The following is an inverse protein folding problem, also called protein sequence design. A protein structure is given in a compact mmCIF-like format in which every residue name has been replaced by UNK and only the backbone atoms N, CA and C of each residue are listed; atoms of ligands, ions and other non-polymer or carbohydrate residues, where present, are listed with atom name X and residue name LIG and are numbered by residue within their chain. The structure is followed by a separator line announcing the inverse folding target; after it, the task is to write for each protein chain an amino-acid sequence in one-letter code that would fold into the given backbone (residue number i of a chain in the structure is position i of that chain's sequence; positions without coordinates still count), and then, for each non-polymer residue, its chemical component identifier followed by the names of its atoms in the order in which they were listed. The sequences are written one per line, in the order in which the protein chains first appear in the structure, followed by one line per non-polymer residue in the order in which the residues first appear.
data_IF_227464768469
#
_entry.id   IF_227464768469
#
_cell.length_a   1.000
_cell.length_b   1.000
_cell.length_c   1.000
_cell.angle_alpha   90.00
_cell.angle_beta   90.00
_cell.angle_gamma   90.00
#
_symmetry.space_group_name_H-M   'P 1'
#
loop_
_entity.id
_entity.type
_entity.pdbx_description
1 polymer ?
#
# COMPACT_ATOMS: atom_id res chain seq x y z
N UNK A 1 -34.15 -0.59 -1.49
CA UNK A 1 -34.44 -0.68 -0.14
C UNK A 1 -34.15 -1.25 0.58
N UNK A 2 -33.55 -2.61 -0.20
CA UNK A 2 -33.49 -3.61 0.57
C UNK A 2 -32.00 -3.88 1.40
N UNK A 3 -30.81 -3.15 0.27
CA UNK A 3 -29.96 -3.07 0.93
C UNK A 3 -29.66 -1.87 2.19
N UNK A 4 -30.18 -1.07 2.19
CA UNK A 4 -30.12 -0.18 3.31
C UNK A 4 -30.75 -1.33 4.51
N UNK A 5 -31.61 -2.35 4.54
CA UNK A 5 -32.33 -2.65 5.17
C UNK A 5 -31.26 -3.70 5.96
N UNK A 6 -30.60 -4.21 5.02
CA UNK A 6 -29.44 -5.36 5.14
C UNK A 6 -28.71 -4.68 6.28
N UNK A 7 -28.28 -3.47 5.95
CA UNK A 7 -26.61 -3.11 6.64
C UNK A 7 -27.62 -2.00 7.53
N UNK A 8 -28.62 -2.24 7.98
CA UNK A 8 -29.41 -0.94 9.43
C UNK A 8 -28.34 -0.88 10.47
N UNK A 9 -27.73 -1.70 10.73
CA UNK A 9 -26.58 -1.68 12.18
C UNK A 9 -24.88 -1.17 11.39
N UNK A 10 -24.85 -0.96 10.17
CA UNK A 10 -23.46 -0.97 9.24
C UNK A 10 -23.01 0.43 9.07
N UNK A 11 -23.10 1.74 9.71
CA UNK A 11 -22.84 2.70 9.95
C UNK A 11 -21.83 3.05 7.98
N UNK A 12 -20.78 2.64 8.00
CA UNK A 12 -19.89 2.70 7.01
C UNK A 12 -20.62 1.92 5.73
N UNK A 13 -21.24 0.71 5.58
CA UNK A 13 -21.84 0.16 4.58
C UNK A 13 -22.89 1.00 3.81
N UNK A 14 -24.04 1.72 5.24
CA UNK A 14 -25.00 2.79 4.23
C UNK A 14 -24.64 3.69 3.72
N UNK A 15 -23.78 4.50 4.29
CA UNK A 15 -22.58 5.16 3.68
C UNK A 15 -22.38 5.11 1.72
N UNK A 16 -21.77 3.80 2.24
CA UNK A 16 -21.28 3.63 0.63
C UNK A 16 -22.69 3.42 -0.21
N UNK A 17 -23.50 2.65 0.56
CA UNK A 17 -24.66 2.47 -0.75
C UNK A 17 -25.64 3.72 -1.10
N UNK A 18 -25.59 4.89 -0.04
CA UNK A 18 -26.02 6.39 -0.45
C UNK A 18 -25.16 6.73 -0.83
N UNK A 19 -24.13 6.73 -0.98
CA UNK A 19 -23.03 7.50 -2.22
C UNK A 19 -23.38 6.97 -3.58
N UNK A 20 -23.32 5.67 -3.58
CA UNK A 20 -23.82 4.99 -4.91
C UNK A 20 -24.84 5.24 -5.49
N UNK A 21 -25.57 5.27 -4.60
CA UNK A 21 -27.40 5.54 -4.98
C UNK A 21 -27.52 7.10 -5.60
N UNK A 22 -26.61 8.18 -4.97
CA UNK A 22 -26.46 9.53 -5.56
C UNK A 22 -25.71 9.86 -6.50
N UNK A 23 -25.28 8.28 -7.23
CA UNK A 23 -24.73 8.91 -8.09
C UNK A 23 -22.80 9.15 -7.85
N UNK A 24 -22.50 10.16 -6.23
CA UNK A 24 -21.29 10.32 -5.59
C UNK A 24 -20.15 9.29 -5.84
N UNK A 25 -20.60 8.32 -6.22
CA UNK A 25 -19.52 7.20 -6.18
C UNK A 25 -18.77 7.31 -7.39
N UNK A 26 -17.65 7.70 -6.95
CA UNK A 26 -16.00 7.78 -8.12
C UNK A 26 -14.84 6.89 -7.86
N UNK A 27 -14.28 6.04 -8.29
CA UNK A 27 -12.92 5.66 -8.31
C UNK A 27 -13.07 4.36 -7.34
N UNK A 28 -12.50 3.70 -6.21
CA UNK A 28 -12.41 2.63 -5.75
C UNK A 28 -13.88 2.45 -4.65
N UNK A 29 -15.00 3.73 -4.80
CA UNK A 29 -15.89 3.31 -4.36
C UNK A 29 -17.10 2.34 -5.10
N UNK A 30 -16.73 2.96 -6.51
CA UNK A 30 -17.09 2.42 -7.70
C UNK A 30 -17.03 1.37 -8.03
N UNK A 31 -15.91 0.86 -8.02
CA UNK A 31 -14.98 -0.41 -7.75
C UNK A 31 -15.45 -1.27 -6.90
N UNK A 32 -15.90 -0.89 -5.63
CA UNK A 32 -15.88 -2.07 -4.60
C UNK A 32 -17.46 -2.67 -4.32
N UNK A 33 -18.35 -1.40 -4.67
CA UNK A 33 -19.55 -1.26 -3.98
C UNK A 33 -20.65 -1.54 -5.49
N UNK A 34 -20.13 -1.08 -6.54
CA UNK A 34 -20.94 -1.30 -7.88
C UNK A 34 -20.94 0.41 -8.68
N UNK A 35 -21.39 0.49 -10.13
CA UNK A 35 -21.72 1.76 -10.51
C UNK A 35 -23.09 2.09 -10.99
N UNK A 36 -23.60 3.05 -11.67
CA UNK A 36 -24.96 2.77 -12.08
C UNK A 36 -26.26 3.06 -10.98
N UNK A 37 -25.73 3.09 -9.46
CA UNK A 37 -26.89 3.25 -8.50
C UNK A 37 -27.27 2.11 -8.06
N UNK A 38 -27.20 0.82 -8.45
CA UNK A 38 -26.85 -0.62 -7.87
C UNK A 38 -25.63 -1.05 -7.18
N UNK A 39 -26.46 -1.26 -6.19
CA UNK A 39 -25.15 -2.13 -5.04
C UNK A 39 -25.43 -3.67 -5.19
N UNK A 40 -24.29 -4.23 -5.02
CA UNK A 40 -24.40 -6.16 -4.96
C UNK A 40 -23.67 -5.94 -3.70
N UNK A 41 -24.40 -7.54 -3.07
CA UNK A 41 -23.78 -7.98 -1.64
C UNK A 41 -23.73 -9.56 -1.98
N UNK A 42 -22.80 -10.20 -1.21
CA UNK A 42 -22.78 -11.29 -0.92
C UNK A 42 -23.19 -12.07 0.43
N UNK A 43 -23.78 -13.24 0.48
CA UNK A 43 -23.52 -14.17 1.52
C UNK A 43 -23.24 -14.79 1.54
N UNK A 44 -22.56 -15.52 2.60
CA UNK A 44 -21.97 -16.59 3.04
C UNK A 44 -22.37 -17.54 4.60
N UNK A 45 -23.18 -18.14 4.05
CA UNK A 45 -24.12 -19.06 5.08
C UNK A 45 -25.20 -17.79 5.52
N UNK A 46 -25.99 -17.99 6.60
CA UNK A 46 -26.68 -17.18 7.59
C UNK A 46 -26.38 -15.79 8.13
N UNK A 47 -24.97 -16.03 8.53
CA UNK A 47 -24.18 -15.31 9.90
C UNK A 47 -23.44 -13.60 9.39
N UNK A 48 -22.78 -14.27 7.46
CA UNK A 48 -22.15 -13.16 7.00
C UNK A 48 -23.30 -12.78 5.65
N UNK A 49 -22.86 -11.57 5.53
CA UNK A 49 -23.41 -10.66 4.58
C UNK A 49 -22.53 -9.62 4.49
N UNK A 50 -22.04 -8.86 3.17
CA UNK A 50 -21.20 -7.87 3.04
C UNK A 50 -21.78 -7.60 1.83
N UNK A 51 -21.12 -6.14 1.00
CA UNK A 51 -20.93 -5.29 0.19
C UNK A 51 -19.62 -6.31 -0.93
N UNK A 52 -20.22 -6.63 -1.88
CA UNK A 52 -19.25 -7.31 -2.83
C UNK A 52 -19.66 -7.49 -4.20
N UNK A 53 -18.81 -7.14 -5.45
CA UNK A 53 -19.38 -7.28 -6.74
C UNK A 53 -18.62 -8.62 -7.17
N UNK A 54 -18.03 -9.32 -6.53
CA UNK A 54 -17.87 -10.86 -6.95
C UNK A 54 -16.09 -10.36 -7.73
N UNK A 55 -15.80 -11.39 -8.10
CA UNK A 55 -16.08 -13.08 -8.50
C UNK A 55 -15.80 -14.04 -6.96
N UNK A 56 -16.74 -14.58 -6.92
CA UNK A 56 -16.51 -15.14 -5.75
C UNK A 56 -15.90 -17.14 -5.36
N UNK A 57 -15.73 -17.39 -4.63
CA UNK A 57 -15.51 -18.42 -4.66
C UNK A 57 -16.50 -19.29 -4.26
N UNK A 58 -16.97 -20.45 -4.63
CA UNK A 58 -18.43 -21.73 -4.60
C UNK A 58 -18.75 -21.45 -2.91
N UNK A 59 -17.56 -21.96 -2.44
CA UNK A 59 -17.21 -22.16 -0.43
C UNK A 59 -15.60 -21.76 -0.18
N UNK A 60 -16.02 -21.56 1.41
CA UNK A 60 -14.45 -20.74 2.01
C UNK A 60 -13.46 -21.75 1.78
N UNK A 61 -14.14 -23.22 1.97
CA UNK A 61 -12.95 -24.78 1.35
C UNK A 61 -12.44 -24.80 0.23
N UNK A 62 -12.53 -23.43 -0.41
CA UNK A 62 -11.49 -23.46 -1.95
C UNK A 62 -10.78 -22.24 -1.82
N UNK A 63 -10.56 -21.99 -0.66
CA UNK A 63 -9.45 -20.74 0.25
C UNK A 63 -8.39 -21.04 -0.48
N UNK A 64 -7.81 -22.49 -0.46
CA UNK A 64 -6.21 -23.10 -0.67
C UNK A 64 -5.60 -22.98 0.35
N UNK A 65 -4.35 -21.92 0.00
CA UNK A 65 -3.58 -21.72 0.92
C UNK A 65 -3.18 -20.25 1.25
N UNK A 66 -3.57 -19.70 2.27
CA UNK A 66 -3.36 -18.54 2.37
C UNK A 66 -2.92 -18.58 4.11
N UNK A 67 -2.14 -16.93 4.34
CA UNK A 67 -1.79 -16.60 5.47
C UNK A 67 -2.12 -14.99 6.08
N UNK A 68 -2.64 -14.93 6.95
CA UNK A 68 -2.74 -13.59 7.85
C UNK A 68 -1.78 -13.00 8.29
N UNK A 69 -1.22 -12.01 7.92
CA UNK A 69 0.26 -11.06 8.38
C UNK A 69 0.01 -10.35 8.90
N UNK A 70 -0.46 -9.33 8.71
CA UNK A 70 -0.46 -7.95 10.03
C UNK A 70 -1.78 -7.42 10.35
N UNK A 71 -1.76 -7.04 11.29
CA UNK A 71 -3.12 -6.12 11.55
C UNK A 71 -2.38 -4.63 11.59
N UNK A 72 -3.29 -3.58 11.51
CA UNK A 72 -2.61 -2.16 10.83
C UNK A 72 -4.36 -1.33 10.93
N UNK A 73 -3.86 0.01 12.25
CA UNK A 73 -5.30 0.65 11.90
C UNK A 73 -5.21 1.58 10.83
N UNK A 74 -6.62 1.97 10.30
CA UNK A 74 -7.04 2.66 9.06
C UNK A 74 -7.87 3.54 8.87
N UNK A 75 -7.80 4.65 9.03
CA UNK A 75 -8.72 5.58 8.95
C UNK A 75 -9.60 5.56 8.04
N UNK A 76 -11.04 5.57 8.16
CA UNK A 76 -12.35 5.79 7.17
C UNK A 76 -12.06 6.40 6.36
N UNK A 77 -12.13 5.87 5.03
CA UNK A 77 -11.67 6.52 3.95
C UNK A 77 -10.39 7.89 3.64
N UNK A 78 -9.64 7.36 4.44
CA UNK A 78 -7.86 8.36 4.62
C UNK A 78 -8.04 8.97 5.82
N UNK A 79 -9.38 9.77 6.30
CA UNK A 79 -9.55 11.34 6.57
C UNK A 79 -9.23 10.24 8.84
N UNK A 80 -8.35 11.25 9.38
CA UNK A 80 -7.99 11.63 10.95
C UNK A 80 -8.73 11.61 11.64
N UNK A 81 -9.87 12.40 10.67
CA UNK A 81 -10.91 13.08 12.00
C UNK A 81 -12.30 11.81 11.96
N UNK A 82 -11.88 10.74 11.41
CA UNK A 82 -13.05 9.87 10.86
C UNK A 82 -12.29 8.83 12.26
N UNK A 83 -13.45 7.75 12.41
CA UNK A 83 -12.95 6.48 13.54
C UNK A 83 -11.77 5.93 12.20
N UNK A 84 -10.98 5.33 13.34
CA UNK A 84 -10.26 4.56 13.11
C UNK A 84 -10.61 3.12 13.16
N UNK A 85 -10.56 2.49 12.00
CA UNK A 85 -10.80 0.89 11.79
C UNK A 85 -9.59 -0.09 11.69
N UNK A 86 -9.92 -1.22 12.01
CA UNK A 86 -8.86 -2.66 11.78
C UNK A 86 -8.98 -2.91 10.47
N UNK A 87 -7.55 -3.10 9.78
CA UNK A 87 -7.18 -3.34 8.74
C UNK A 87 -6.08 -4.62 8.56
N UNK A 88 -6.78 -5.86 8.18
CA UNK A 88 -6.36 -7.29 8.27
C UNK A 88 -5.30 -7.42 7.21
N UNK A 89 -4.45 -7.51 7.35
CA UNK A 89 -3.80 -7.81 5.71
C UNK A 89 -3.22 -9.38 5.26
N UNK A 90 -3.31 -10.20 4.61
CA UNK A 90 -3.48 -11.30 4.21
C UNK A 90 -2.72 -11.88 2.82
N UNK A 91 -2.38 -12.64 2.59
CA UNK A 91 -2.10 -13.32 1.62
C UNK A 91 -2.71 -14.73 1.32
N UNK A 92 -2.80 -14.92 -0.09
CA UNK A 92 -3.16 -16.59 -0.92
C UNK A 92 -2.66 -16.52 -1.98
N UNK A 93 -2.20 -18.07 -2.06
CA UNK A 93 -1.47 -18.58 -2.89
C UNK A 93 -1.93 -19.81 -3.76
N UNK A 94 -1.76 -20.32 -5.05
CA UNK A 94 -2.41 -22.03 -5.71
C UNK A 94 -1.62 -22.79 -5.08
N UNK A 95 -0.63 -23.06 -4.24
CA UNK A 95 -0.17 -24.00 -3.98
C UNK A 95 0.75 -23.21 -2.03
N UNK A 96 0.69 -24.94 -1.67
CA UNK A 96 2.18 -24.35 -0.09
C UNK A 96 3.18 -24.00 -0.47
N UNK A 97 3.72 -24.83 -1.61
CA UNK A 97 5.06 -24.29 -1.72
C UNK A 97 5.18 -22.53 -2.30
N UNK A 98 4.59 -22.22 -2.91
CA UNK A 98 4.34 -21.10 -3.33
C UNK A 98 4.20 -19.67 -2.40
N UNK A 99 3.27 -20.54 -1.41
CA UNK A 99 3.15 -19.52 -0.27
C UNK A 99 3.97 -19.71 0.79
N UNK A 100 4.61 -20.47 1.23
CA UNK A 100 5.81 -20.90 1.97
C UNK A 100 7.32 -20.19 1.59
N UNK A 101 7.18 -19.67 -0.46
CA UNK A 101 8.23 -19.21 -0.94
C UNK A 101 8.02 -17.80 -0.78
N UNK A 102 6.73 -17.32 -0.81
CA UNK A 102 6.56 -15.94 -0.36
C UNK A 102 6.69 -15.81 0.83
N UNK A 103 6.35 -16.45 1.93
CA UNK A 103 6.68 -15.98 3.27
C UNK A 103 8.31 -16.08 3.62
N UNK A 104 8.81 -16.50 3.19
CA UNK A 104 10.24 -16.64 2.87
C UNK A 104 11.02 -15.54 2.89
N UNK A 105 10.44 -15.07 1.44
CA UNK A 105 11.12 -13.82 0.72
C UNK A 105 10.81 -12.86 1.71
N UNK A 106 9.79 -12.79 1.77
CA UNK A 106 9.64 -11.85 3.14
C UNK A 106 10.00 -11.72 4.74
N UNK A 107 10.71 -12.65 4.92
CA UNK A 107 11.65 -12.55 6.21
C UNK A 107 13.18 -12.20 5.86
N UNK A 108 13.27 -13.14 5.17
CA UNK A 108 14.60 -12.30 4.09
C UNK A 108 14.84 -11.14 3.66
N UNK A 109 13.43 -10.19 3.20
CA UNK A 109 13.34 -9.15 2.49
C UNK A 109 13.50 -8.26 4.58
N UNK A 110 12.99 -8.61 4.98
CA UNK A 110 13.08 -8.26 6.85
C UNK A 110 14.60 -8.13 7.35
N UNK A 111 15.39 -8.82 6.94
CA UNK A 111 16.79 -8.82 7.35
C UNK A 111 17.15 -8.06 6.99
N UNK A 112 17.37 -7.95 4.86
CA UNK A 112 17.92 -7.10 4.52
C UNK A 112 16.97 -5.60 4.42
N UNK A 113 16.66 -5.46 5.26
CA UNK A 113 16.11 -3.70 5.82
C UNK A 113 17.44 -2.75 5.99
N UNK A 114 17.35 -1.90 4.84
CA UNK A 114 18.23 -0.90 4.59
C UNK A 114 18.48 0.11 6.08
N UNK A 115 17.08 0.42 6.87
CA UNK A 115 17.60 0.71 8.28
C UNK A 115 18.52 0.26 9.16
N UNK A 116 18.01 -1.32 9.49
CA UNK A 116 18.86 -1.75 10.12
C UNK A 116 19.95 -2.22 9.93
N UNK A 117 20.80 -2.66 8.37
CA UNK A 117 21.96 -2.27 8.04
C UNK A 117 22.46 -1.17 7.99
N UNK A 118 21.87 0.03 7.70
CA UNK A 118 22.38 0.95 7.54
C UNK A 118 23.12 1.29 8.84
N UNK A 119 22.55 1.27 9.91
CA UNK A 119 22.96 1.14 11.69
C UNK A 119 24.20 0.24 12.01
N UNK A 120 23.46 -1.09 11.96
CA UNK A 120 24.75 -2.09 12.15
C UNK A 120 25.96 -2.29 11.18
N UNK A 121 26.26 -1.64 10.35
CA UNK A 121 27.26 -1.45 8.96
C UNK A 121 27.69 0.16 8.70
N UNK A 122 27.23 0.97 9.80
CA UNK A 122 27.76 2.28 9.89
C UNK A 122 27.97 2.82 8.87
N UNK A 123 26.56 2.92 8.03
CA UNK A 123 26.73 3.41 6.32
C UNK A 123 26.34 5.00 6.61
N UNK A 124 25.07 5.22 7.19
CA UNK A 124 24.15 6.18 7.12
C UNK A 124 24.19 7.08 8.64
N UNK A 125 23.56 8.04 8.90
CA UNK A 125 23.15 8.63 9.87
C UNK A 125 22.28 9.55 9.55
N UNK A 126 21.40 10.36 10.23
CA UNK A 126 20.23 11.56 10.01
C UNK A 126 20.85 12.53 12.05
N UNK A 127 21.65 12.74 11.85
CA UNK A 127 21.78 13.82 13.20
C UNK A 127 20.86 14.78 13.15
N UNK A 128 20.02 14.57 14.09
CA UNK A 128 19.30 16.06 14.24
C UNK A 128 19.44 17.79 13.89
N UNK A 129 20.53 17.74 14.55
CA UNK A 129 21.05 18.79 14.23
C UNK A 129 21.34 19.78 12.71
N UNK A 130 21.26 18.58 11.92
CA UNK A 130 21.54 19.00 10.18
C UNK A 130 19.61 19.48 10.33
N UNK A 131 18.87 18.62 10.85
CA UNK A 131 17.36 18.77 10.28
C UNK A 131 16.63 17.17 9.91
N UNK A 132 15.40 17.30 9.37
CA UNK A 132 14.90 16.14 8.91
C UNK A 132 15.02 15.84 7.59
N UNK A 133 15.35 14.70 7.59
CA UNK A 133 15.75 13.82 6.06
C UNK A 133 16.77 14.33 5.55
N UNK A 134 17.98 15.43 6.35
CA UNK A 134 19.07 15.17 5.70
C UNK A 134 20.35 13.98 6.56
N UNK A 135 20.77 13.19 5.35
CA UNK A 135 21.56 12.12 5.83
C UNK A 135 22.90 12.59 5.45
N UNK A 136 23.81 12.14 6.70
CA UNK A 136 25.27 12.11 6.92
C UNK A 136 25.99 10.65 6.16
N UNK A 137 26.30 10.54 5.08
CA UNK A 137 27.03 9.44 4.01
C UNK A 137 28.75 8.71 5.50
N UNK A 138 28.74 7.94 6.00
CA UNK A 138 29.80 7.20 6.33
C UNK A 138 30.71 6.86 5.63
N UNK A 139 31.82 6.74 5.89
CA UNK A 139 33.07 6.15 4.73
C UNK A 139 32.32 4.96 3.47
N UNK A 140 32.15 3.91 4.35
CA UNK A 140 31.84 2.70 4.07
C UNK A 140 30.44 2.92 2.72
N UNK A 141 29.46 4.13 3.78
CA UNK A 141 27.98 4.45 2.68
C UNK A 141 28.16 4.91 1.65
N UNK A 142 29.31 6.24 1.80
CA UNK A 142 29.54 6.81 0.84
C UNK A 142 30.52 6.54 -0.37
N UNK A 143 30.92 4.97 -0.09
CA UNK A 143 31.48 4.18 -0.94
C UNK A 143 30.77 3.37 -1.96
N UNK A 144 30.05 3.02 -0.76
CA UNK A 144 28.71 2.31 -2.15
C UNK A 144 27.62 2.97 -2.94
N UNK A 145 27.35 4.32 -2.13
CA UNK A 145 26.54 5.48 -3.16
C UNK A 145 27.04 5.86 -3.92
N UNK A 146 28.61 5.83 -3.63
CA UNK A 146 29.27 6.54 -5.41
C UNK A 146 29.43 5.35 -5.97
N UNK A 147 29.52 4.15 -5.95
CA UNK A 147 29.81 2.91 -6.92
C UNK A 147 28.44 3.13 -7.52
N UNK A 148 27.37 3.04 -7.06
CA UNK A 148 26.02 3.06 -7.75
C UNK A 148 26.01 4.01 -8.11
N UNK A 149 26.17 5.33 -8.06
CA UNK A 149 26.28 6.31 -8.84
C UNK A 149 27.19 6.04 -10.39
N UNK A 150 28.26 6.15 -9.81
CA UNK A 150 29.15 5.94 -11.48
C UNK A 150 28.70 5.02 -12.36
N UNK A 151 28.10 3.47 -11.83
CA UNK A 151 27.55 2.79 -12.96
C UNK A 151 26.20 2.85 -12.99
N UNK A 152 25.64 3.99 -12.34
CA UNK A 152 24.06 4.56 -12.75
C UNK A 152 24.62 5.73 -14.39
N UNK A 153 25.75 6.37 -14.23
CA UNK A 153 25.85 7.39 -15.15
C UNK A 153 26.48 6.63 -16.29
N UNK A 154 27.55 5.82 -16.08
CA UNK A 154 28.01 4.92 -17.26
C UNK A 154 26.59 4.36 -18.27
N UNK A 155 25.94 3.83 -17.52
CA UNK A 155 24.89 3.23 -18.19
C UNK A 155 24.05 4.01 -19.29
N UNK A 156 23.56 5.25 -18.45
CA UNK A 156 23.08 6.54 -18.94
C UNK A 156 23.77 6.86 -20.49
N UNK A 157 25.16 7.15 -19.97
CA UNK A 157 25.94 7.42 -21.29
C UNK A 157 25.96 6.57 -22.34
N UNK A 158 26.05 5.17 -22.41
CA UNK A 158 25.72 4.55 -23.26
C UNK A 158 24.60 4.20 -23.59
N UNK A 159 23.50 4.53 -22.73
CA UNK A 159 22.13 4.99 -23.84
C UNK A 159 22.02 6.39 -24.33
N UNK A 160 23.28 7.15 -24.40
CA UNK A 160 23.18 8.77 -25.64
C UNK A 160 22.07 9.52 -24.52
N UNK A 161 22.74 9.29 -22.71
CA UNK A 161 21.70 10.61 -22.28
C UNK A 161 22.89 11.58 -21.88
N UNK A 162 22.40 12.57 -22.10
CA UNK A 162 23.61 13.76 -21.64
C UNK A 162 23.12 14.29 -20.13
N UNK A 163 24.17 14.76 -19.20
CA UNK A 163 23.92 15.30 -18.02
C UNK A 163 24.19 16.31 -17.91
N UNK A 164 23.09 16.69 -16.96
CA UNK A 164 23.23 18.44 -16.57
C UNK A 164 22.56 18.78 -15.00
N UNK A 165 23.29 19.55 -14.59
CA UNK A 165 23.27 19.94 -12.85
C UNK A 165 22.47 21.07 -12.59
N UNK A 166 21.40 20.63 -12.33
CA UNK A 166 20.42 21.37 -11.72
C UNK A 166 20.82 22.35 -10.22
N UNK A 167 20.24 23.36 -10.09
CA UNK A 167 20.54 23.85 -8.70
C UNK A 167 19.47 23.03 -7.48
N UNK A 168 19.88 22.89 -6.20
CA UNK A 168 19.05 22.34 -5.55
C UNK A 168 18.36 23.61 -4.87
N UNK A 169 18.04 24.30 -4.73
CA UNK A 169 16.93 25.59 -4.48
C UNK A 169 16.75 26.17 -5.84
N UNK A 170 15.29 26.42 -6.13
CA UNK A 170 14.46 26.89 -6.78
C UNK A 170 13.43 27.55 -6.45
N UNK A 171 12.55 28.37 -7.29
CA UNK A 171 12.16 29.63 -6.95
C UNK A 171 10.16 28.93 -6.91
N UNK A 172 9.86 29.22 -5.65
CA UNK A 172 8.31 28.77 -5.49
C UNK A 172 7.34 28.21 -6.81
N UNK A 173 7.50 29.44 -7.84
CA UNK A 173 7.01 29.30 -9.02
C UNK A 173 7.21 28.09 -9.73
N UNK A 174 8.12 27.50 -9.74
CA UNK A 174 8.58 25.78 -10.27
C UNK A 174 7.23 25.11 -9.99
N UNK A 175 6.97 25.21 -8.72
CA UNK A 175 5.74 24.28 -8.37
C UNK A 175 4.50 25.03 -7.70
N UNK A 176 3.88 25.79 -8.96
CA UNK A 176 2.85 26.17 -8.75
C UNK A 176 2.08 25.98 -10.06
N UNK A 177 2.35 24.91 -10.26
CA UNK A 177 1.57 24.40 -11.91
C UNK A 177 -0.34 23.99 -11.41
#
# INVERSE_FOLDING_TARGET
ADALEIFVDHAYKREIIEKVASGEAAGELADEAGSGGAVSYYRNGDDFVDLCRGPHVPSTGRLGHFALQKVAGAYWRGDERRPMLQRIYGTAWSSAKELKGHLHRLAEAEKRDHRRLAAELDLVSWPEVLGPGLAVWHPRGALVRKLIEDYSRSRHEVGGYDFVFSPHIAKSVLWET
#
